data_IF_318496047548
#
_entry.id   IF_318496047548
#
_cell.length_a   1.000
_cell.length_b   1.000
_cell.length_c   1.000
_cell.angle_alpha   90.00
_cell.angle_beta   90.00
_cell.angle_gamma   90.00
#
_symmetry.space_group_name_H-M   'P 1'
#
loop_
_entity.id
_entity.type
_entity.pdbx_description
1 polymer ?
#
# COMPACT_ATOMS: atom_id res chain seq x y z
N UNK A 1 48.80 -40.72 36.54
CA UNK A 1 47.81 -39.75 36.03
C UNK A 1 48.19 -38.98 35.09
N UNK A 2 47.23 -39.00 33.88
CA UNK A 2 47.04 -38.27 32.42
C UNK A 2 47.22 -37.11 32.24
N UNK A 3 48.63 -37.00 31.77
CA UNK A 3 48.89 -35.63 31.41
C UNK A 3 48.02 -35.72 29.63
N UNK A 4 47.48 -34.47 29.48
CA UNK A 4 45.95 -34.29 28.42
C UNK A 4 46.95 -33.66 27.24
N UNK A 5 47.47 -34.51 26.31
CA UNK A 5 47.98 -33.72 25.39
C UNK A 5 46.85 -33.07 24.14
N UNK A 6 47.08 -31.59 24.65
CA UNK A 6 46.93 -31.04 23.16
C UNK A 6 47.58 -31.25 22.15
N UNK A 7 46.51 -31.59 21.36
CA UNK A 7 46.73 -31.21 19.51
C UNK A 7 46.93 -30.30 18.87
N UNK A 8 48.11 -29.64 18.62
CA UNK A 8 48.30 -28.31 18.04
C UNK A 8 47.74 -28.87 16.48
N UNK A 9 47.14 -28.35 15.74
CA UNK A 9 45.89 -28.65 14.56
C UNK A 9 46.94 -27.48 13.95
N UNK A 10 47.77 -27.32 12.92
CA UNK A 10 48.80 -26.61 12.44
C UNK A 10 47.64 -26.22 10.97
N UNK A 11 47.26 -25.53 11.20
CA UNK A 11 46.42 -24.66 10.44
C UNK A 11 47.43 -23.85 9.16
N UNK A 12 48.23 -24.51 7.96
CA UNK A 12 48.75 -24.43 7.26
C UNK A 12 47.72 -23.31 6.34
N UNK A 13 47.77 -22.10 5.84
CA UNK A 13 47.42 -21.16 5.11
C UNK A 13 47.93 -21.04 3.74
N UNK A 14 47.42 -21.76 2.65
CA UNK A 14 47.90 -21.29 1.42
C UNK A 14 48.24 -19.86 1.65
N UNK A 15 49.17 -19.51 0.79
CA UNK A 15 49.73 -18.42 0.19
C UNK A 15 49.40 -17.84 -0.99
N UNK A 16 48.92 -16.97 -1.40
CA UNK A 16 48.72 -16.43 -2.88
C UNK A 16 47.54 -16.22 -3.48
N UNK A 17 46.05 -15.39 -3.04
CA UNK A 17 45.38 -15.04 -3.41
C UNK A 17 46.05 -13.95 -3.75
N UNK A 18 46.26 -13.58 -5.13
CA UNK A 18 47.13 -12.32 -5.08
C UNK A 18 45.41 -11.52 -5.52
N UNK A 19 44.96 -10.79 -4.93
CA UNK A 19 44.32 -9.52 -5.47
C UNK A 19 44.74 -8.69 -6.49
N UNK A 20 43.69 -8.50 -7.70
CA UNK A 20 43.80 -7.66 -8.68
C UNK A 20 43.33 -5.96 -8.17
N UNK A 21 45.04 -5.19 -8.63
CA UNK A 21 44.66 -3.98 -8.51
C UNK A 21 43.68 -3.38 -8.70
N UNK A 22 43.19 -2.09 -7.54
CA UNK A 22 41.96 -1.77 -7.19
C UNK A 22 41.81 -0.05 -8.56
N UNK A 23 42.87 -0.24 -9.59
CA UNK A 23 42.85 0.91 -10.74
C UNK A 23 42.08 0.00 -12.03
N UNK A 24 41.18 -1.06 -11.86
CA UNK A 24 40.30 -1.10 -12.90
C UNK A 24 38.92 -0.91 -12.71
N UNK A 25 38.36 0.18 -11.75
CA UNK A 25 36.73 0.36 -11.86
C UNK A 25 36.15 1.48 -12.23
N UNK A 26 37.28 2.25 -13.16
CA UNK A 26 36.90 3.57 -13.65
C UNK A 26 36.18 3.40 -15.38
N UNK A 27 35.20 2.53 -15.41
CA UNK A 27 35.03 2.24 -16.72
C UNK A 27 33.30 1.67 -16.58
N UNK A 28 32.80 2.59 -15.74
CA UNK A 28 31.20 2.68 -15.78
C UNK A 28 30.80 3.72 -17.21
N UNK A 29 30.99 2.61 -17.90
CA UNK A 29 30.10 2.92 -18.80
C UNK A 29 28.69 3.84 -18.66
N UNK A 30 28.78 4.88 -19.77
CA UNK A 30 27.86 5.90 -19.46
C UNK A 30 26.34 5.20 -19.98
N UNK A 31 25.12 5.06 -18.99
CA UNK A 31 24.28 5.67 -19.10
C UNK A 31 23.31 6.31 -19.70
N UNK A 32 22.97 6.48 -20.95
CA UNK A 32 22.44 7.89 -21.68
C UNK A 32 21.39 8.17 -20.44
N UNK A 33 21.37 9.20 -19.88
CA UNK A 33 20.30 10.00 -18.74
C UNK A 33 19.09 10.11 -20.34
N UNK A 34 18.07 9.10 -19.80
CA UNK A 34 16.82 9.82 -20.84
C UNK A 34 16.14 11.11 -20.07
N UNK A 35 16.54 12.72 -21.18
CA UNK A 35 16.31 13.60 -20.40
C UNK A 35 14.35 13.61 -20.37
N UNK A 36 14.17 13.58 -19.34
CA UNK A 36 12.76 13.31 -19.54
C UNK A 36 11.95 13.24 -18.27
N UNK A 37 12.69 13.58 -17.29
CA UNK A 37 11.59 13.91 -16.00
C UNK A 37 9.94 14.29 -16.14
N UNK A 38 9.71 13.49 -17.23
CA UNK A 38 7.56 14.08 -17.06
C UNK A 38 7.23 12.94 -15.48
N UNK A 39 7.07 13.88 -14.88
CA UNK A 39 6.65 13.30 -13.57
C UNK A 39 5.25 12.73 -13.90
N UNK A 40 5.41 11.63 -13.79
CA UNK A 40 4.38 10.68 -13.97
C UNK A 40 4.59 9.89 -12.44
N UNK A 41 4.51 10.40 -11.49
CA UNK A 41 5.25 10.08 -10.23
C UNK A 41 4.17 8.66 -9.79
N UNK A 42 4.13 7.41 -9.82
CA UNK A 42 3.85 6.59 -9.60
C UNK A 42 3.77 6.76 -7.57
N UNK A 43 2.87 6.11 -7.28
CA UNK A 43 2.66 6.25 -5.79
C UNK A 43 3.59 5.38 -4.86
N UNK A 44 4.13 4.52 -5.60
CA UNK A 44 5.69 4.04 -5.09
C UNK A 44 6.84 4.90 -4.65
N UNK A 45 6.86 5.64 -5.92
CA UNK A 45 7.69 6.76 -5.74
C UNK A 45 7.52 7.82 -5.22
N UNK A 46 6.27 8.20 -4.85
CA UNK A 46 5.61 9.62 -3.86
C UNK A 46 5.60 9.37 -2.02
N UNK A 47 5.74 8.12 -2.10
CA UNK A 47 5.70 7.39 -0.54
C UNK A 47 7.56 7.34 -0.45
N UNK A 48 8.79 7.18 -1.64
CA UNK A 48 10.18 7.35 -1.38
C UNK A 48 10.40 8.46 -1.08
N UNK A 49 9.99 9.62 -1.28
CA UNK A 49 10.15 10.81 -1.40
C UNK A 49 9.84 11.61 -0.15
N UNK A 50 8.63 11.02 0.14
CA UNK A 50 7.86 11.23 1.28
C UNK A 50 8.07 10.68 2.48
N UNK A 51 9.10 9.69 2.02
CA UNK A 51 9.96 9.25 3.53
C UNK A 51 11.09 9.39 3.81
N UNK A 52 12.02 10.21 2.42
CA UNK A 52 13.01 11.17 3.05
C UNK A 52 12.62 12.56 3.52
N UNK A 53 11.43 13.08 3.02
CA UNK A 53 10.81 14.20 3.77
C UNK A 53 10.67 14.26 5.24
N UNK A 54 9.97 12.71 5.45
CA UNK A 54 10.10 12.86 7.14
C UNK A 54 10.86 12.90 7.51
N UNK A 55 11.87 11.93 7.36
CA UNK A 55 13.39 12.11 7.97
C UNK A 55 14.17 13.32 7.91
N UNK A 56 13.91 14.03 6.92
CA UNK A 56 14.62 15.36 6.96
C UNK A 56 14.31 16.38 8.31
N UNK A 57 12.79 16.40 8.19
CA UNK A 57 11.59 16.92 9.21
C UNK A 57 11.33 16.39 10.60
N UNK A 58 11.91 15.42 10.86
CA UNK A 58 12.00 15.04 11.89
C UNK A 58 10.40 14.47 12.14
N UNK A 59 9.67 14.19 11.44
CA UNK A 59 8.02 13.65 11.46
C UNK A 59 8.29 12.03 12.01
N UNK A 60 7.97 11.72 12.82
CA UNK A 60 8.18 10.25 13.44
C UNK A 60 7.05 9.64 12.89
N UNK A 61 5.32 10.17 13.65
CA UNK A 61 4.26 9.49 13.01
C UNK A 61 4.31 9.21 11.23
N UNK A 62 4.75 10.11 10.50
CA UNK A 62 4.68 10.01 9.33
C UNK A 62 6.14 8.93 8.34
N UNK A 63 7.05 8.62 9.38
CA UNK A 63 8.25 8.48 8.83
C UNK A 63 7.64 7.07 9.44
N UNK A 64 7.09 6.48 10.39
CA UNK A 64 6.98 5.01 10.77
C UNK A 64 5.67 4.59 10.13
N UNK A 65 4.67 5.51 9.87
CA UNK A 65 3.12 4.94 8.73
C UNK A 65 4.39 4.31 7.77
N UNK A 66 5.38 5.51 6.86
CA UNK A 66 5.72 5.12 5.47
C UNK A 66 6.14 3.90 5.16
N UNK A 67 7.35 3.36 6.87
CA UNK A 67 8.16 2.78 6.29
C UNK A 67 7.38 1.55 6.43
N UNK A 68 6.26 1.63 7.35
CA UNK A 68 5.34 0.26 7.55
C UNK A 68 4.74 -0.30 6.12
N UNK A 69 4.20 0.68 5.57
CA UNK A 69 3.64 0.56 4.15
C UNK A 69 4.23 0.28 3.12
N UNK A 70 5.30 0.87 3.23
CA UNK A 70 6.17 0.37 2.12
C UNK A 70 6.37 -1.22 2.28
N UNK A 71 7.21 -1.80 3.55
CA UNK A 71 7.53 -3.15 4.33
C UNK A 71 5.95 -4.01 3.54
N UNK A 72 4.69 -3.52 3.59
CA UNK A 72 3.57 -4.46 3.66
C UNK A 72 3.72 -4.60 1.88
N UNK A 73 3.89 -3.21 1.34
CA UNK A 73 4.04 -3.30 -0.34
C UNK A 73 5.05 -4.37 -0.70
N UNK A 74 6.23 -4.18 0.21
CA UNK A 74 7.13 -5.26 -0.32
C UNK A 74 6.78 -7.03 -0.05
N UNK A 75 5.77 -6.95 0.87
CA UNK A 75 5.69 -8.32 1.04
C UNK A 75 4.28 -8.55 0.12
N UNK A 76 3.90 -8.33 -0.41
CA UNK A 76 2.85 -8.60 -1.07
C UNK A 76 2.99 -8.67 -2.65
N UNK A 77 4.30 -7.78 -3.17
CA UNK A 77 5.06 -7.98 -4.25
C UNK A 77 5.90 -9.16 -4.36
N UNK A 78 6.22 -9.93 -2.99
CA UNK A 78 7.17 -11.44 -2.81
C UNK A 78 6.06 -11.96 -3.22
N UNK A 79 5.03 -11.76 -2.51
CA UNK A 79 3.87 -12.73 -2.78
C UNK A 79 3.09 -13.28 -4.00
N UNK A 80 3.61 -12.10 -4.73
CA UNK A 80 2.48 -11.66 -6.21
C UNK A 80 3.89 -12.42 -7.38
N UNK A 81 5.43 -12.32 -6.79
CA UNK A 81 6.48 -12.50 -7.75
C UNK A 81 6.28 -11.31 -8.55
N UNK A 82 6.06 -10.20 -8.46
CA UNK A 82 5.40 -9.23 -9.66
C UNK A 82 5.73 -7.33 -8.42
N UNK A 83 6.31 -6.03 -9.37
CA UNK A 83 5.55 -5.33 -8.79
C UNK A 83 4.10 -4.73 -8.53
N UNK A 84 3.86 -3.84 -7.89
CA UNK A 84 2.17 -3.68 -7.48
C UNK A 84 2.35 -2.69 -8.43
N UNK A 85 0.88 -2.87 -8.81
CA UNK A 85 0.06 -1.59 -9.49
C UNK A 85 -0.11 -0.29 -8.62
N UNK A 86 -0.33 0.86 -9.13
CA UNK A 86 -0.69 1.96 -7.81
C UNK A 86 -2.33 1.52 -7.19
N UNK A 87 -3.02 0.62 -8.40
CA UNK A 87 -4.35 0.40 -7.79
C UNK A 87 -4.15 -0.68 -6.14
N UNK A 88 -3.35 -1.57 -6.99
CA UNK A 88 -2.83 -2.63 -5.65
C UNK A 88 -2.45 -1.89 -4.12
N UNK A 89 -1.38 -1.29 -4.16
CA UNK A 89 -0.79 0.05 -3.25
C UNK A 89 -2.32 0.82 -2.76
N UNK A 90 -2.99 0.94 -3.06
CA UNK A 90 -4.26 1.67 -2.41
C UNK A 90 -5.04 0.69 -2.04
N UNK A 91 -4.89 -0.27 -2.27
CA UNK A 91 -5.71 -1.00 -1.70
C UNK A 91 -5.19 -1.69 -0.62
N UNK A 92 -3.52 -2.01 -0.28
CA UNK A 92 -2.62 -1.77 0.44
C UNK A 92 -3.05 -0.82 1.81
N UNK A 93 -3.38 0.29 1.69
CA UNK A 93 -3.62 1.75 2.33
C UNK A 93 -4.91 1.45 2.90
N UNK A 94 -6.11 1.21 2.45
CA UNK A 94 -7.29 0.92 2.82
C UNK A 94 -7.30 -0.13 3.63
N UNK A 95 -6.56 -1.35 3.81
CA UNK A 95 -6.58 -2.69 4.22
C UNK A 95 -5.80 -1.83 6.14
N UNK A 96 -5.34 -1.02 5.48
CA UNK A 96 -3.84 -0.66 6.88
C UNK A 96 -4.73 0.60 7.39
N UNK A 97 -5.86 1.30 6.67
CA UNK A 97 -6.59 2.17 7.59
C UNK A 97 -7.50 1.16 8.65
N UNK A 98 -8.14 0.32 7.82
CA UNK A 98 -9.10 -0.79 8.20
C UNK A 98 -8.79 -0.70 9.93
N UNK A 99 -7.78 -1.86 9.58
CA UNK A 99 -7.07 -2.28 10.61
C UNK A 99 -6.80 -1.19 12.14
N UNK A 100 -6.61 0.18 11.29
CA UNK A 100 -6.55 1.04 12.88
C UNK A 100 -7.67 1.17 13.16
N UNK A 101 -8.92 1.49 12.33
CA UNK A 101 -10.05 1.86 12.94
C UNK A 101 -10.78 0.50 13.97
N UNK A 102 -10.20 -0.58 13.56
CA UNK A 102 -10.28 -1.65 14.46
C UNK A 102 -9.41 -1.54 15.60
N UNK A 103 -8.16 -1.24 15.69
CA UNK A 103 -7.54 -0.76 16.79
C UNK A 103 -7.82 0.42 17.48
N UNK A 104 -8.43 1.74 17.42
CA UNK A 104 -9.26 2.62 17.65
C UNK A 104 -10.59 1.83 18.88
N UNK A 105 -11.60 1.38 18.14
CA UNK A 105 -12.38 0.58 19.02
C UNK A 105 -11.93 0.49 20.30
N UNK A 106 -10.68 -1.14 20.04
CA UNK A 106 -10.47 -1.53 21.45
C UNK A 106 -9.50 -0.54 21.86
N UNK A 107 -8.61 0.02 21.89
CA UNK A 107 -8.15 1.30 22.33
C UNK A 107 -9.22 1.98 23.16
N UNK A 108 -10.34 2.47 21.94
CA UNK A 108 -11.39 3.23 22.94
C UNK A 108 -12.03 2.73 24.41
N UNK A 109 -12.41 1.05 23.96
CA UNK A 109 -12.83 0.55 24.59
C UNK A 109 -12.33 -0.24 25.91
N UNK A 110 -10.78 0.01 26.05
CA UNK A 110 -10.04 0.32 26.80
C UNK A 110 -9.54 1.22 27.61
N UNK A 111 -10.06 2.57 27.08
CA UNK A 111 -10.26 3.53 27.82
C UNK A 111 -9.06 4.54 27.44
N UNK A 112 -8.09 3.97 26.67
CA UNK A 112 -6.55 4.52 26.25
C UNK A 112 -7.03 5.36 25.33
N UNK A 113 -7.23 6.25 25.49
CA UNK A 113 -7.06 7.35 24.66
C UNK A 113 -5.84 7.83 24.24
N UNK A 114 -4.46 8.02 24.51
CA UNK A 114 -3.40 8.24 24.20
C UNK A 114 -3.38 7.23 22.89
N UNK A 115 -3.93 6.05 23.02
CA UNK A 115 -3.43 5.31 21.77
C UNK A 115 -4.70 5.15 20.53
N UNK A 116 -5.79 5.98 20.73
CA UNK A 116 -6.64 6.39 19.83
C UNK A 116 -6.32 7.47 19.12
N UNK A 117 -5.77 8.62 19.75
CA UNK A 117 -5.19 9.71 19.25
C UNK A 117 -3.86 9.38 18.17
N UNK A 118 -3.21 8.34 18.77
CA UNK A 118 -1.75 8.16 17.54
C UNK A 118 -2.42 7.33 16.41
N UNK A 119 -3.31 6.06 16.69
CA UNK A 119 -3.36 5.81 15.44
C UNK A 119 -4.86 6.25 14.66
N UNK A 120 -5.41 7.43 15.09
CA UNK A 120 -6.16 8.77 14.02
C UNK A 120 -5.16 8.96 13.47
N UNK A 121 -3.80 9.96 14.47
CA UNK A 121 -2.91 10.50 13.20
C UNK A 121 -2.42 9.61 12.05
N UNK A 122 -1.96 7.99 11.86
CA UNK A 122 -1.50 7.40 11.43
C UNK A 122 -2.55 7.43 10.22
N UNK A 123 -3.77 7.29 10.55
CA UNK A 123 -4.83 7.19 9.60
C UNK A 123 -4.79 8.48 8.69
N UNK A 124 -4.86 9.84 9.29
CA UNK A 124 -4.56 11.33 8.58
C UNK A 124 -3.40 10.95 7.82
N UNK A 125 -2.48 10.70 7.93
CA UNK A 125 -1.51 10.34 7.18
C UNK A 125 -1.43 9.32 6.00
N UNK A 126 -2.34 7.96 5.89
CA UNK A 126 -2.49 7.32 4.89
C UNK A 126 -3.67 7.80 3.77
N UNK A 127 -4.79 8.75 4.46
CA UNK A 127 -5.66 9.40 3.77
C UNK A 127 -4.94 9.93 2.44
N UNK A 128 -3.75 11.21 3.06
CA UNK A 128 -3.05 11.33 1.92
C UNK A 128 -2.73 11.03 0.60
N UNK A 129 -2.55 9.41 0.93
CA UNK A 129 -2.35 8.72 -0.26
C UNK A 129 -3.54 8.46 -0.90
N UNK A 130 -4.63 7.91 -0.66
CA UNK A 130 -5.48 8.30 -1.68
C UNK A 130 -5.83 8.83 -1.88
N UNK A 131 -7.00 8.72 -3.72
CA UNK A 131 -7.28 9.59 -4.48
C UNK A 131 -8.74 10.15 -3.36
N UNK A 132 -9.29 11.15 -3.35
CA UNK A 132 -10.85 11.74 -2.38
C UNK A 132 -11.89 10.92 -2.88
N UNK A 133 -11.92 10.06 -1.84
CA UNK A 133 -13.03 9.28 -1.59
C UNK A 133 -14.47 9.89 -1.85
N UNK A 134 -15.12 9.09 -2.51
CA UNK A 134 -16.68 9.26 -2.74
C UNK A 134 -17.10 9.56 -1.02
N UNK A 135 -18.26 10.34 -0.98
CA UNK A 135 -19.10 9.97 -0.05
C UNK A 135 -20.07 8.70 -0.19
N UNK A 136 -20.89 8.22 0.92
CA UNK A 136 -21.59 7.25 0.74
C UNK A 136 -22.92 7.77 -0.20
N UNK A 137 -23.17 9.43 0.20
CA UNK A 137 -24.55 9.69 -1.12
C UNK A 137 -24.28 9.98 -1.92
N UNK A 138 -22.79 10.38 -2.47
CA UNK A 138 -22.10 10.25 -4.15
C UNK A 138 -22.15 9.14 -4.91
N UNK A 139 -21.67 7.79 -4.01
CA UNK A 139 -21.77 6.58 -4.22
C UNK A 139 -22.77 6.02 -4.48
N UNK A 140 -23.79 6.27 -3.72
CA UNK A 140 -25.41 6.20 -3.71
C UNK A 140 -26.23 7.14 -5.23
N UNK A 141 -25.66 7.78 -5.82
CA UNK A 141 -25.96 8.71 -6.93
C UNK A 141 -25.55 8.31 -8.19
N UNK A 142 -24.32 7.84 -7.97
CA UNK A 142 -23.73 6.60 -9.22
C UNK A 142 -24.17 5.80 -9.13
N UNK A 143 -24.16 4.86 -8.41
CA UNK A 143 -25.09 3.76 -8.03
C UNK A 143 -26.68 3.91 -9.14
N UNK A 144 -27.35 4.85 -8.43
CA UNK A 144 -28.78 4.79 -9.34
C UNK A 144 -28.34 5.26 -10.55
N UNK A 145 -27.36 6.31 -11.27
CA UNK A 145 -26.98 6.85 -12.52
C UNK A 145 -27.02 5.40 -13.65
N UNK A 146 -26.24 4.27 -12.65
CA UNK A 146 -25.41 3.36 -13.35
C UNK A 146 -26.63 2.49 -13.56
N UNK A 147 -28.11 2.15 -12.35
CA UNK A 147 -28.94 1.22 -12.77
C UNK A 147 -29.64 1.87 -13.49
N UNK A 148 -29.83 2.64 -13.84
CA UNK A 148 -31.03 3.53 -15.04
C UNK A 148 -30.21 3.61 -16.14
N UNK A 149 -28.87 3.29 -16.24
CA UNK A 149 -28.01 3.20 -17.92
C UNK A 149 -28.24 2.15 -18.10
N UNK A 150 -28.35 0.62 -17.62
CA UNK A 150 -28.14 -0.58 -17.49
C UNK A 150 -29.52 -0.81 -17.71
N UNK A 151 -30.44 -0.31 -17.62
CA UNK A 151 -32.04 -0.50 -17.56
C UNK A 151 -32.39 -1.72 -16.63
N UNK A 152 -31.66 -2.01 -15.14
CA UNK A 152 -31.41 -2.95 -14.24
C UNK A 152 -33.35 -2.39 -13.47
N UNK A 153 -33.75 -3.66 -13.37
CA UNK A 153 -35.19 -4.04 -12.56
C UNK A 153 -35.06 -4.62 -11.53
N UNK A 154 -33.83 -5.29 -10.97
CA UNK A 154 -33.54 -5.92 -9.70
C UNK A 154 -32.04 -6.39 -9.21
N UNK A 155 -32.25 -7.20 -8.48
CA UNK A 155 -31.08 -7.99 -7.31
C UNK A 155 -30.51 -8.53 -8.90
N UNK A 156 -31.03 -9.30 -9.81
CA UNK A 156 -30.66 -9.95 -10.35
C UNK A 156 -29.80 -9.44 -11.38
N UNK A 157 -30.22 -8.08 -12.14
CA UNK A 157 -29.29 -7.30 -12.68
C UNK A 157 -27.64 -7.01 -12.16
N UNK A 158 -27.33 -7.85 -10.81
CA UNK A 158 -25.99 -6.95 -10.13
C UNK A 158 -25.07 -7.20 -11.25
N UNK A 159 -24.89 -8.31 -11.61
CA UNK A 159 -24.12 -8.59 -12.46
C UNK A 159 -23.54 -7.84 -13.94
N UNK A 160 -24.48 -6.87 -14.28
CA UNK A 160 -24.28 -5.88 -15.44
C UNK A 160 -24.14 -4.49 -14.52
N UNK A 161 -24.95 -3.99 -13.65
CA UNK A 161 -24.40 -2.89 -12.86
C UNK A 161 -22.60 -3.20 -12.49
N UNK A 162 -22.59 -3.85 -11.32
CA UNK A 162 -20.96 -3.98 -10.87
C UNK A 162 -19.56 -3.61 -11.79
N UNK A 163 -19.94 -4.34 -12.82
CA UNK A 163 -18.61 -3.82 -13.93
C UNK A 163 -18.73 -2.30 -13.88
N UNK A 164 -19.50 -1.53 -14.67
CA UNK A 164 -19.98 -0.23 -15.01
C UNK A 164 -19.84 0.48 -13.86
N UNK A 165 -20.12 0.46 -12.54
CA UNK A 165 -20.38 0.80 -11.48
C UNK A 165 -19.02 0.93 -10.71
N UNK A 166 -17.89 -0.29 -10.94
CA UNK A 166 -16.51 -0.18 -10.74
C UNK A 166 -15.52 0.67 -11.33
N UNK A 167 -16.26 0.68 -12.89
CA UNK A 167 -15.40 1.18 -13.60
C UNK A 167 -15.75 3.24 -13.52
N UNK A 168 -16.61 3.52 -12.92
CA UNK A 168 -17.00 4.54 -12.57
C UNK A 168 -16.36 5.24 -11.26
N UNK A 169 -16.36 4.36 -10.63
CA UNK A 169 -15.71 4.84 -9.50
C UNK A 169 -14.77 4.23 -8.96
N UNK A 170 -13.72 3.82 -10.00
CA UNK A 170 -12.16 2.84 -9.65
C UNK A 170 -12.13 3.12 -8.32
N UNK A 171 -10.60 3.37 -8.18
CA UNK A 171 -10.02 3.64 -7.12
C UNK A 171 -10.25 4.42 -6.02
N UNK A 172 -11.85 5.36 -5.99
CA UNK A 172 -12.08 6.20 -4.96
C UNK A 172 -13.23 5.75 -4.28
N UNK A 173 -13.64 4.24 -4.09
CA UNK A 173 -14.42 3.97 -3.19
C UNK A 173 -13.88 2.02 -2.99
N UNK A 174 -14.59 1.48 -2.11
CA UNK A 174 -14.06 0.02 -1.58
C UNK A 174 -14.84 -0.48 -2.52
N UNK A 175 -14.54 -1.97 -2.79
CA UNK A 175 -15.15 -3.06 -3.18
C UNK A 175 -16.37 -3.27 -2.27
N UNK A 176 -16.37 -3.06 -1.32
CA UNK A 176 -17.41 -3.65 -0.35
C UNK A 176 -18.62 -2.60 -0.49
N UNK A 177 -18.30 -1.24 -0.20
CA UNK A 177 -18.90 -0.31 -0.21
C UNK A 177 -19.38 0.00 -1.57
N UNK A 178 -18.89 -0.23 -2.68
CA UNK A 178 -19.60 -0.26 -4.12
C UNK A 178 -20.68 -1.08 -4.26
N UNK A 179 -20.61 -2.47 -3.10
CA UNK A 179 -21.11 -3.47 -3.75
C UNK A 179 -22.69 -3.54 -2.69
N UNK A 180 -22.25 -2.93 -1.73
CA UNK A 180 -23.66 -2.36 -0.77
C UNK A 180 -24.29 -0.95 -1.05
N UNK A 181 -23.70 -0.34 -2.13
CA UNK A 181 -24.33 1.14 -2.93
C UNK A 181 -25.12 -0.01 -4.24
N UNK A 182 -24.42 -0.49 -4.96
CA UNK A 182 -25.53 -1.53 -5.93
C UNK A 182 -26.15 -2.42 -5.02
N UNK A 183 -25.82 -2.95 -4.19
CA UNK A 183 -27.61 -3.64 -3.62
C UNK A 183 -28.51 -2.50 -3.37
N UNK A 184 -28.32 -1.29 -2.60
CA UNK A 184 -29.79 -0.27 -1.92
C UNK A 184 -30.04 0.14 -3.46
N UNK A 185 -29.16 0.12 -4.62
CA UNK A 185 -29.88 0.74 -5.25
C UNK A 185 -30.71 0.22 -6.66
N UNK A 186 -30.38 -1.41 -6.34
CA UNK A 186 -31.37 -2.13 -6.91
C UNK A 186 -32.51 -2.36 -6.22
N UNK A 187 -32.44 -2.73 -5.02
CA UNK A 187 -33.77 -2.70 -4.07
C UNK A 187 -34.64 -1.50 -4.01
N UNK A 188 -34.16 -0.04 -3.99
CA UNK A 188 -35.21 0.52 -4.51
C UNK A 188 -35.93 0.02 -5.86
N UNK A 189 -35.49 -0.08 -6.98
CA UNK A 189 -35.71 0.10 -8.17
C UNK A 189 -36.66 -1.39 -8.18
N UNK A 190 -36.28 -2.73 -7.14
CA UNK A 190 -37.15 -3.63 -7.24
C UNK A 190 -38.38 -3.52 -6.51
N UNK A 191 -38.69 -2.42 -5.61
CA UNK A 191 -39.87 -2.33 -5.21
C UNK A 191 -40.74 -0.84 -5.17
N UNK A 192 -40.46 -0.69 -6.34
CA UNK A 192 -41.13 0.83 -7.23
C UNK A 192 -42.06 0.08 -8.08
#
# INVERSE_FOLDING_TARGET
MHLTQCVQLDYTAPETFAMPSRSRWSARAQNPTTRGNERVSTLAERLLADLQEAVKTGDVTRREVIRFLRAEIKNREIDKGRPLTDEEIIEVIRRQIKMRREAIEQFAQGGRQDLVEREEAQIRVLETYLPQQLSPDELMELARAVVREVGATGPRDMGRVMPVLRERVGPRAEGRAIAEAAQKALAEVAGS
#
